data_IF_133957667077
#
_entry.id   IF_133957667077
#
_cell.length_a   1.000
_cell.length_b   1.000
_cell.length_c   1.000
_cell.angle_alpha   90.00
_cell.angle_beta   90.00
_cell.angle_gamma   90.00
#
_symmetry.space_group_name_H-M   'P 1'
#
loop_
_entity.id
_entity.type
_entity.pdbx_description
1 polymer ?
#
# COMPACT_ATOMS: atom_id res chain seq x y z
N UNK A 1 46.61 -33.81 18.30
CA UNK A 1 46.38 -34.47 17.32
C UNK A 1 46.20 -33.21 15.96
N UNK A 2 47.09 -32.84 15.08
CA UNK A 2 47.53 -31.90 14.31
C UNK A 2 46.76 -31.78 13.40
N UNK A 3 45.14 -31.30 13.29
CA UNK A 3 44.44 -30.70 12.33
C UNK A 3 44.96 -30.22 11.06
N UNK A 4 45.84 -30.52 10.52
CA UNK A 4 46.70 -29.31 9.50
C UNK A 4 46.55 -30.41 8.40
N UNK A 5 45.38 -30.61 7.77
CA UNK A 5 45.30 -31.46 6.44
C UNK A 5 45.94 -30.13 5.59
N UNK A 6 46.88 -30.93 4.91
CA UNK A 6 47.52 -30.51 3.33
C UNK A 6 46.53 -29.45 2.74
N UNK A 7 46.88 -28.10 2.24
CA UNK A 7 45.74 -27.48 1.03
C UNK A 7 45.35 -28.06 0.01
N UNK A 8 45.98 -29.36 -0.18
CA UNK A 8 45.08 -30.20 -1.40
C UNK A 8 44.14 -30.97 -1.10
N UNK A 9 44.39 -31.37 0.39
CA UNK A 9 43.10 -32.26 0.87
C UNK A 9 41.88 -31.81 1.06
N UNK A 10 41.99 -30.28 1.67
CA UNK A 10 41.50 -29.43 2.65
C UNK A 10 40.44 -29.30 1.04
N UNK A 11 41.09 -28.74 -0.05
CA UNK A 11 41.01 -28.39 -1.43
C UNK A 11 40.20 -29.45 -2.12
N UNK A 12 40.25 -30.70 -2.08
CA UNK A 12 39.47 -32.07 -2.45
C UNK A 12 38.12 -32.27 -1.40
N UNK A 13 38.00 -31.88 0.06
CA UNK A 13 36.86 -31.78 0.82
C UNK A 13 35.48 -31.12 0.57
N UNK A 14 36.36 -29.51 0.23
CA UNK A 14 35.19 -28.77 -0.07
C UNK A 14 34.79 -29.28 -1.64
N UNK A 15 35.47 -29.55 -2.22
CA UNK A 15 35.20 -29.95 -3.86
C UNK A 15 34.09 -31.08 -3.73
N UNK A 16 34.11 -31.84 -2.99
CA UNK A 16 33.25 -33.06 -2.37
C UNK A 16 31.90 -32.68 -2.29
N UNK A 17 32.39 -31.93 -1.12
CA UNK A 17 30.85 -31.42 -0.46
C UNK A 17 30.53 -30.36 -1.27
N UNK A 18 30.53 -29.59 -2.19
CA UNK A 18 30.14 -28.86 -2.97
C UNK A 18 29.18 -29.68 -4.22
N UNK A 19 29.88 -30.56 -4.59
CA UNK A 19 29.16 -31.79 -5.82
C UNK A 19 28.16 -32.38 -5.11
N UNK A 20 28.16 -32.59 -3.72
CA UNK A 20 26.97 -32.97 -2.98
C UNK A 20 26.15 -32.27 -2.44
N UNK A 21 26.14 -31.32 -2.54
CA UNK A 21 25.19 -30.49 -1.64
C UNK A 21 24.93 -29.21 -2.87
N UNK A 22 25.23 -29.60 -3.98
CA UNK A 22 25.62 -28.72 -5.04
C UNK A 22 23.85 -28.09 -5.60
N UNK A 23 23.21 -29.36 -5.94
CA UNK A 23 21.14 -28.90 -6.12
C UNK A 23 20.79 -28.50 -4.53
N UNK A 24 21.17 -28.67 -3.29
CA UNK A 24 20.67 -27.74 -2.18
C UNK A 24 21.09 -26.55 -2.54
N UNK A 25 22.39 -26.35 -2.48
CA UNK A 25 22.82 -24.86 -2.49
C UNK A 25 21.75 -23.70 -3.56
N UNK A 26 21.91 -24.70 -4.60
CA UNK A 26 21.13 -23.91 -5.97
C UNK A 26 19.89 -23.68 -5.63
N UNK A 27 19.39 -24.40 -5.16
CA UNK A 27 17.65 -24.29 -4.36
C UNK A 27 17.56 -23.45 -3.57
N UNK A 28 18.23 -23.31 -2.46
CA UNK A 28 18.18 -22.81 -1.65
C UNK A 28 18.49 -21.16 -1.92
N UNK A 29 19.78 -21.25 -2.80
CA UNK A 29 19.81 -19.45 -3.73
C UNK A 29 18.13 -19.15 -4.13
N UNK A 30 18.46 -19.98 -5.64
CA UNK A 30 16.62 -19.84 -6.08
C UNK A 30 15.47 -19.36 -5.03
N UNK A 31 15.34 -19.93 -4.14
CA UNK A 31 13.83 -19.98 -3.34
C UNK A 31 14.58 -18.76 -2.33
N UNK A 32 15.56 -18.54 -2.09
CA UNK A 32 16.00 -16.85 -1.64
C UNK A 32 15.62 -16.13 -2.47
N UNK A 33 16.26 -16.04 -3.80
CA UNK A 33 15.87 -14.54 -4.75
C UNK A 33 14.70 -14.69 -4.84
N UNK A 34 13.68 -15.93 -5.04
CA UNK A 34 12.27 -16.06 -5.29
C UNK A 34 11.54 -15.29 -4.32
N UNK A 35 11.82 -15.41 -2.65
CA UNK A 35 11.00 -14.67 -1.69
C UNK A 35 11.07 -13.43 -1.72
N UNK A 36 12.90 -12.96 -2.21
CA UNK A 36 12.61 -11.70 -2.10
C UNK A 36 12.19 -10.50 -3.37
N UNK A 37 12.32 -11.32 -4.08
CA UNK A 37 11.91 -10.49 -5.34
C UNK A 37 9.97 -10.61 -5.08
N UNK A 38 9.35 -11.36 -4.73
CA UNK A 38 8.20 -11.88 -4.20
C UNK A 38 7.66 -10.58 -3.07
N UNK A 39 8.28 -10.93 -2.37
CA UNK A 39 7.67 -9.71 -1.41
C UNK A 39 8.14 -8.13 -1.90
N UNK A 40 8.90 -7.77 -2.91
CA UNK A 40 9.21 -6.68 -3.61
C UNK A 40 8.11 -6.72 -4.38
N UNK A 41 7.30 -7.58 -5.48
CA UNK A 41 7.22 -7.20 -6.29
C UNK A 41 5.76 -6.46 -5.58
N UNK A 42 5.36 -7.32 -4.36
CA UNK A 42 3.74 -7.28 -3.91
C UNK A 42 3.84 -5.72 -3.32
N UNK A 43 5.09 -5.48 -2.67
CA UNK A 43 5.49 -3.99 -2.07
C UNK A 43 5.20 -2.80 -2.81
N UNK A 44 5.66 -2.80 -4.16
CA UNK A 44 5.84 -2.16 -5.19
C UNK A 44 4.17 -2.25 -5.45
N UNK A 45 3.38 -2.93 -5.57
CA UNK A 45 2.01 -2.95 -6.60
C UNK A 45 1.09 -2.31 -5.26
N UNK A 46 1.24 -2.33 -4.08
CA UNK A 46 0.64 -1.53 -3.21
C UNK A 46 1.01 -0.15 -3.28
N UNK A 47 2.36 0.06 -2.88
CA UNK A 47 3.29 1.71 -2.89
C UNK A 47 2.03 2.37 -4.27
N UNK A 48 2.83 1.96 -5.35
CA UNK A 48 1.78 2.41 -6.74
C UNK A 48 0.17 2.79 -6.67
N UNK A 49 -0.32 1.54 -5.87
CA UNK A 49 -2.05 1.97 -5.53
C UNK A 49 -2.03 3.21 -4.71
N UNK A 50 -0.91 3.49 -3.33
CA UNK A 50 -1.79 4.62 -2.59
C UNK A 50 -0.36 5.73 -3.32
N UNK A 51 0.39 5.73 -4.20
CA UNK A 51 0.72 7.23 -4.70
C UNK A 51 -0.17 7.67 -5.69
N UNK A 52 -0.90 6.54 -6.54
CA UNK A 52 -1.97 7.10 -7.02
C UNK A 52 -3.43 7.15 -6.53
N UNK A 53 -3.85 7.27 -5.47
CA UNK A 53 -4.49 7.11 -4.78
C UNK A 53 -4.69 8.41 -3.63
N UNK A 54 -3.30 8.97 -3.40
CA UNK A 54 -2.59 10.58 -2.92
C UNK A 54 -2.72 11.20 -3.77
N UNK A 55 -2.75 11.13 -5.59
CA UNK A 55 -2.69 12.05 -6.37
C UNK A 55 -3.85 12.10 -7.04
N UNK A 56 -4.87 11.43 -7.18
CA UNK A 56 -6.21 11.64 -6.86
C UNK A 56 -7.23 12.37 -5.62
N UNK A 57 -6.33 12.19 -4.57
CA UNK A 57 -6.55 13.37 -3.50
C UNK A 57 -6.56 14.37 -3.73
N UNK A 58 -5.45 15.13 -4.29
CA UNK A 58 -5.04 15.89 -4.27
C UNK A 58 -5.82 16.87 -5.48
N UNK A 59 -6.42 15.90 -6.56
CA UNK A 59 -7.04 16.56 -7.67
C UNK A 59 -8.34 16.74 -6.97
N UNK A 60 -8.73 15.85 -5.88
CA UNK A 60 -10.22 16.42 -5.35
C UNK A 60 -10.30 17.82 -4.91
N UNK A 61 -8.87 17.82 -3.18
CA UNK A 61 -8.45 18.69 -2.56
C UNK A 61 -8.47 20.08 -3.61
N UNK A 62 -7.96 20.25 -4.95
CA UNK A 62 -7.86 21.07 -5.90
C UNK A 62 -9.32 21.47 -6.21
N UNK A 63 -10.25 20.75 -6.97
CA UNK A 63 -11.41 20.81 -7.37
C UNK A 63 -12.19 21.96 -5.68
N UNK A 64 -12.32 20.84 -4.34
CA UNK A 64 -12.82 21.49 -3.31
C UNK A 64 -12.65 23.25 -3.17
N UNK A 65 -10.86 23.37 -3.45
CA UNK A 65 -10.82 24.68 -3.25
C UNK A 65 -10.83 25.89 -4.30
N UNK A 66 -11.76 25.07 -5.58
CA UNK A 66 -12.08 25.76 -6.55
C UNK A 66 -13.69 25.79 -6.57
N UNK A 67 -14.28 25.19 -5.37
CA UNK A 67 -15.48 24.91 -5.48
C UNK A 67 -16.13 24.55 -6.39
N UNK A 68 -15.51 23.61 -6.97
CA UNK A 68 -16.33 22.86 -8.43
C UNK A 68 -16.66 21.59 -7.87
N UNK A 69 -17.94 21.41 -7.31
CA UNK A 69 -18.37 20.63 -6.31
C UNK A 69 -18.41 19.17 -7.27
N UNK A 70 -19.75 19.17 -8.33
CA UNK A 70 -19.40 18.06 -9.68
C UNK A 70 -18.10 17.43 -9.94
N UNK A 71 -17.24 18.02 -9.97
CA UNK A 71 -16.13 17.71 -10.10
C UNK A 71 -15.36 17.11 -9.46
N UNK A 72 -15.77 17.37 -7.70
CA UNK A 72 -15.29 16.91 -6.49
C UNK A 72 -15.71 15.66 -6.66
N UNK A 73 -17.08 15.71 -6.73
CA UNK A 73 -17.67 14.26 -6.87
C UNK A 73 -17.32 13.54 -7.46
N UNK A 74 -17.24 13.76 -8.85
CA UNK A 74 -16.96 12.47 -10.07
C UNK A 74 -15.85 12.02 -9.40
N UNK A 75 -14.32 12.78 -9.15
CA UNK A 75 -13.00 12.25 -8.29
C UNK A 75 -13.68 11.25 -7.12
N UNK A 76 -14.51 12.04 -6.03
CA UNK A 76 -14.47 10.64 -5.01
C UNK A 76 -15.34 9.04 -5.75
N UNK A 77 -15.99 9.69 -6.77
CA UNK A 77 -16.27 8.47 -7.22
C UNK A 77 -15.51 7.55 -7.79
N UNK A 78 -14.59 8.13 -7.86
CA UNK A 78 -13.29 7.31 -9.09
C UNK A 78 -12.50 7.07 -7.83
N UNK A 79 -12.44 7.37 -6.69
CA UNK A 79 -11.68 6.82 -5.49
C UNK A 79 -12.28 6.03 -4.91
N UNK A 80 -14.04 6.34 -4.67
CA UNK A 80 -14.84 4.65 -4.39
C UNK A 80 -14.52 3.51 -5.16
N UNK A 81 -14.35 3.48 -6.33
CA UNK A 81 -14.20 2.57 -7.05
C UNK A 81 -13.35 2.22 -7.33
N UNK A 82 -11.89 2.69 -7.07
CA UNK A 82 -10.82 2.18 -7.74
C UNK A 82 -9.43 2.22 -6.31
N UNK A 83 -10.18 3.13 -5.37
CA UNK A 83 -8.86 2.80 -4.03
C UNK A 83 -9.91 2.97 -2.68
N UNK A 84 -10.61 1.98 -2.44
CA UNK A 84 -11.66 2.11 -1.35
C UNK A 84 -10.94 1.36 -0.15
N UNK A 85 -10.19 0.72 -0.07
CA UNK A 85 -9.14 0.35 0.54
C UNK A 85 -8.41 1.65 1.16
N UNK A 86 -8.33 2.51 0.97
CA UNK A 86 -7.00 3.63 0.99
C UNK A 86 -7.62 4.74 2.37
N UNK A 87 -6.68 5.18 3.01
CA UNK A 87 -6.69 6.04 3.93
C UNK A 87 -7.37 7.47 3.19
N UNK A 88 -6.99 7.74 1.80
CA UNK A 88 -7.15 8.53 1.05
C UNK A 88 -8.94 8.81 0.47
N UNK A 89 -9.31 7.89 1.30
CA UNK A 89 -11.28 7.75 0.47
C UNK A 89 -11.66 8.06 1.38
N UNK A 90 -11.30 8.33 2.72
CA UNK A 90 -12.35 8.72 4.14
C UNK A 90 -11.29 9.94 3.88
N UNK A 91 -10.23 10.41 4.10
CA UNK A 91 -10.19 11.83 3.71
C UNK A 91 -11.05 13.13 2.88
N UNK A 92 -10.97 12.02 1.51
CA UNK A 92 -12.07 12.59 0.36
C UNK A 92 -13.35 13.22 0.77
N UNK A 93 -13.59 11.38 1.76
CA UNK A 93 -15.54 12.17 2.07
C UNK A 93 -15.67 13.24 2.73
N UNK A 94 -14.77 12.76 4.12
CA UNK A 94 -14.56 14.18 4.87
C UNK A 94 -14.03 15.70 4.43
N UNK A 95 -13.70 15.39 3.59
CA UNK A 95 -12.84 17.11 2.92
C UNK A 95 -14.41 17.57 2.14
N UNK A 96 -15.11 16.84 1.30
CA UNK A 96 -16.23 16.61 0.82
C UNK A 96 -17.57 17.19 1.45
N UNK A 97 -17.61 16.74 2.91
CA UNK A 97 -18.01 16.80 4.15
C UNK A 97 -18.67 18.22 4.64
N UNK A 98 -16.86 18.65 4.69
CA UNK A 98 -16.56 19.98 5.36
C UNK A 98 -16.70 20.76 4.03
N UNK A 99 -16.60 21.10 3.13
CA UNK A 99 -17.53 22.01 1.99
C UNK A 99 -19.03 22.14 1.95
N UNK A 100 -19.39 20.91 2.37
CA UNK A 100 -21.14 20.97 1.97
C UNK A 100 -21.57 21.51 3.16
N UNK A 101 -20.77 21.42 4.76
CA UNK A 101 -20.90 22.00 5.81
C UNK A 101 -20.67 23.69 5.54
N UNK A 102 -19.58 23.95 5.05
CA UNK A 102 -19.05 25.30 4.98
C UNK A 102 -20.49 26.18 3.64
N UNK A 103 -20.91 25.11 2.82
CA UNK A 103 -21.98 25.80 2.43
C UNK A 103 -23.32 25.80 2.00
N UNK A 104 -23.47 25.48 3.77
CA UNK A 104 -24.58 25.05 4.31
C UNK A 104 -25.20 24.20 3.79
N UNK A 105 -25.19 23.00 3.53
CA UNK A 105 -25.00 22.02 2.75
C UNK A 105 -25.70 20.66 3.22
N UNK A 106 -26.10 20.77 4.51
CA UNK A 106 -25.88 19.59 5.64
C UNK A 106 -26.44 18.22 5.22
N UNK A 107 -27.70 17.84 4.92
CA UNK A 107 -27.88 16.74 4.03
C UNK A 107 -26.80 16.38 3.01
N UNK A 108 -26.15 16.56 2.60
CA UNK A 108 -24.82 16.13 1.78
C UNK A 108 -23.43 15.55 2.63
N UNK A 109 -23.79 16.77 3.29
CA UNK A 109 -22.68 16.68 4.58
C UNK A 109 -22.60 15.28 5.15
N UNK A 110 -24.05 15.10 5.69
CA UNK A 110 -24.19 13.95 6.51
C UNK A 110 -23.75 12.72 6.00
N UNK A 111 -24.20 12.71 4.63
CA UNK A 111 -23.91 11.08 3.43
C UNK A 111 -22.34 11.08 3.60
N UNK A 112 -21.68 12.09 3.40
CA UNK A 112 -20.32 11.85 3.50
C UNK A 112 -19.70 11.28 5.13
N UNK A 113 -20.53 12.24 6.18
CA UNK A 113 -19.85 11.33 7.43
C UNK A 113 -20.44 10.11 7.71
N UNK A 114 -21.50 9.68 7.35
CA UNK A 114 -22.10 8.58 7.91
C UNK A 114 -21.56 7.18 7.08
N UNK A 115 -20.57 7.56 5.99
CA UNK A 115 -20.40 6.86 4.87
C UNK A 115 -18.61 6.53 5.37
N UNK A 116 -18.22 7.48 6.35
CA UNK A 116 -16.70 7.26 6.88
C UNK A 116 -16.98 6.67 8.21
N UNK A 117 -18.22 6.58 9.08
CA UNK A 117 -18.50 6.22 10.53
C UNK A 117 -18.44 4.64 10.10
N UNK A 118 -19.84 4.22 8.90
CA UNK A 118 -19.79 3.12 8.48
C UNK A 118 -18.79 2.50 7.85
N UNK A 119 -17.60 2.73 7.19
CA UNK A 119 -16.80 2.30 6.04
C UNK A 119 -15.55 2.63 6.31
N UNK A 120 -14.94 3.57 7.70
CA UNK A 120 -13.45 3.42 7.69
C UNK A 120 -13.03 2.48 8.95
N UNK A 121 -12.28 1.66 8.29
CA UNK A 121 -11.30 0.91 9.12
C UNK A 121 -10.76 1.34 10.92
N UNK A 122 -10.28 2.78 10.75
CA UNK A 122 -9.57 3.17 11.56
C UNK A 122 -10.51 3.95 12.84
N UNK A 123 -10.50 3.51 13.48
CA UNK A 123 -11.16 4.44 14.78
C UNK A 123 -11.32 5.98 14.39
N UNK A 124 -10.28 6.30 14.55
CA UNK A 124 -9.76 8.22 14.25
C UNK A 124 -10.28 8.76 13.40
N UNK A 125 -10.37 8.03 12.59
CA UNK A 125 -11.57 8.72 11.39
C UNK A 125 -12.97 8.44 11.31
N UNK A 126 -13.51 7.76 12.35
CA UNK A 126 -14.84 7.37 12.75
C UNK A 126 -14.77 8.81 13.94
N UNK A 127 -14.08 8.64 14.59
CA UNK A 127 -14.51 9.81 15.62
C UNK A 127 -14.19 11.61 15.04
N UNK A 128 -13.59 11.75 13.63
CA UNK A 128 -13.90 12.74 13.31
C UNK A 128 -14.56 13.02 12.35
N UNK A 129 -15.63 11.95 12.22
CA UNK A 129 -16.67 11.93 11.80
C UNK A 129 -18.15 11.85 12.31
N UNK A 130 -17.69 11.93 13.40
CA UNK A 130 -18.61 11.34 14.52
C UNK A 130 -18.93 12.99 15.18
#
# INVERSE_FOLDING_TARGET
MDDNLTDQQQAEIVKKWLKDNGMSILLSIALGISGYFGLQFYQKDKLRGYENASRLYAEIEFALKQQRISQAQNLLQEMDNNFSDSPYQYQSHLALAKLHMDTLDYDNAIIQLEFVMDNASDESFKHIAD
#
